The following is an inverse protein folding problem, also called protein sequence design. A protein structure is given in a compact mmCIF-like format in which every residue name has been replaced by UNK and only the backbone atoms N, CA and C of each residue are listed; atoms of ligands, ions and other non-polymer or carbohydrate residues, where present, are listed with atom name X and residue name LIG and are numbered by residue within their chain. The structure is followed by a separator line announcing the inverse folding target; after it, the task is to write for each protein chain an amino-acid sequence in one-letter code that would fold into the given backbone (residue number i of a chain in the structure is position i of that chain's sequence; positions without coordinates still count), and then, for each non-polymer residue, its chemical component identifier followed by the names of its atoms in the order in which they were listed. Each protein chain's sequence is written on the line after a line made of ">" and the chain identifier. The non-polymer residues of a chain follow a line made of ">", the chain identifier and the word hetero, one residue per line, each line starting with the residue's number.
data_IF_832698006811
#
_entry.id   IF_832698006811
#
_cell.length_a   1.000
_cell.length_b   1.000
_cell.length_c   1.000
_cell.angle_alpha   90.00
_cell.angle_beta   90.00
_cell.angle_gamma   90.00
#
_symmetry.space_group_name_H-M   'P 1'
#
loop_
_entity.id
_entity.type
_entity.pdbx_description
1 polymer ?
#
# COMPACT_ATOMS: atom_id res chain seq x y z
N UNK A 1 8.50 15.42 12.28
CA UNK A 1 7.48 15.22 13.09
C UNK A 1 7.13 14.00 12.39
N UNK A 2 6.81 12.84 13.26
CA UNK A 2 6.46 11.60 13.71
C UNK A 2 4.87 11.38 13.89
N UNK A 3 4.02 11.31 12.74
CA UNK A 3 2.51 11.03 13.74
C UNK A 3 2.32 9.83 14.05
N UNK A 4 1.99 9.66 14.96
CA UNK A 4 1.86 8.04 15.75
C UNK A 4 0.89 7.80 16.52
N UNK A 5 0.00 6.57 16.54
CA UNK A 5 -0.73 6.23 17.72
C UNK A 5 -0.88 5.19 17.90
N UNK A 6 -1.55 4.80 19.23
CA UNK A 6 -1.55 3.61 19.91
C UNK A 6 -2.97 2.47 19.34
N UNK A 7 -2.95 1.80 19.94
CA UNK A 7 -4.26 0.79 19.84
C UNK A 7 -4.39 0.34 21.53
N UNK A 8 -3.59 0.33 22.21
CA UNK A 8 -3.64 0.18 23.82
C UNK A 8 -3.33 1.74 24.68
N UNK A 9 -3.60 1.61 25.58
CA UNK A 9 -2.75 2.48 26.63
C UNK A 9 -1.97 2.58 26.65
N UNK A 10 -0.81 3.86 26.61
CA UNK A 10 0.60 3.54 27.06
C UNK A 10 0.53 4.64 28.16
N UNK A 11 1.87 4.31 28.80
CA UNK A 11 2.01 5.84 29.37
C UNK A 11 3.38 6.73 29.07
N UNK A 12 3.11 7.67 29.19
CA UNK A 12 4.11 9.09 28.90
C UNK A 12 4.60 9.28 30.29
N UNK A 13 6.41 9.06 29.64
CA UNK A 13 7.39 8.65 31.09
C UNK A 13 7.80 10.53 30.63
N UNK A 14 8.87 11.30 32.15
CA UNK A 14 9.96 12.18 31.85
C UNK A 14 11.38 11.80 31.81
N UNK A 15 11.46 10.41 31.31
CA UNK A 15 12.65 9.86 30.71
C UNK A 15 12.07 8.61 30.19
N UNK A 16 13.17 7.96 29.28
CA UNK A 16 12.87 6.79 28.68
C UNK A 16 13.27 5.36 28.73
N UNK A 17 12.76 5.39 30.63
CA UNK A 17 13.02 4.11 31.56
C UNK A 17 11.81 3.75 31.57
N UNK A 18 11.59 2.63 32.01
CA UNK A 18 10.49 2.07 32.51
C UNK A 18 10.23 2.31 34.01
N UNK A 19 11.25 3.09 34.81
CA UNK A 19 10.98 3.42 36.00
C UNK A 19 10.78 4.77 36.43
N UNK A 20 10.97 5.55 34.79
CA UNK A 20 10.51 6.99 35.31
C UNK A 20 9.18 7.40 35.40
N UNK A 21 9.23 8.94 36.56
CA UNK A 21 7.79 9.17 36.46
C UNK A 21 6.90 9.42 35.12
N UNK A 22 5.78 8.79 35.79
CA UNK A 22 4.58 8.93 34.53
C UNK A 22 3.97 10.14 34.61
N UNK A 23 4.33 10.77 33.43
CA UNK A 23 3.56 11.68 33.50
C UNK A 23 1.85 12.11 33.13
N UNK A 24 1.70 11.26 31.70
CA UNK A 24 0.53 11.40 31.08
C UNK A 24 0.40 9.79 30.63
N UNK A 25 -0.90 9.62 29.97
CA UNK A 25 -1.27 8.72 29.49
C UNK A 25 -2.01 8.87 27.76
N UNK A 26 -1.53 7.94 26.89
CA UNK A 26 -2.09 8.12 25.73
C UNK A 26 -3.07 7.02 25.83
N UNK A 27 -4.25 7.27 25.02
CA UNK A 27 -5.62 6.63 25.34
C UNK A 27 -5.40 5.81 23.51
N UNK A 28 -5.88 4.44 23.70
CA UNK A 28 -6.39 4.23 22.29
C UNK A 28 -6.83 5.54 21.32
N UNK A 29 -6.16 4.75 20.26
CA UNK A 29 -6.66 5.75 18.80
C UNK A 29 -6.08 7.35 19.35
N UNK A 30 -5.59 7.87 19.99
CA UNK A 30 -4.94 9.36 19.89
C UNK A 30 -3.75 9.10 18.97
N UNK A 31 -4.02 10.08 18.40
CA UNK A 31 -2.79 10.67 17.25
C UNK A 31 -1.60 11.80 18.61
N UNK A 32 -0.80 11.49 18.62
CA UNK A 32 0.71 12.15 18.93
C UNK A 32 1.56 12.51 17.58
N UNK A 33 2.50 13.49 18.00
CA UNK A 33 3.34 13.89 17.18
C UNK A 33 5.00 13.80 18.03
N UNK A 34 5.61 12.97 17.31
CA UNK A 34 6.99 12.91 18.28
C UNK A 34 8.20 13.73 17.19
N UNK A 35 9.14 13.96 18.03
CA UNK A 35 10.45 14.67 17.05
C UNK A 35 11.43 13.69 16.50
N UNK A 36 11.37 12.72 17.57
CA UNK A 36 12.60 11.63 17.01
C UNK A 36 12.37 10.32 18.36
N UNK A 37 12.85 9.36 17.36
CA UNK A 37 13.54 8.07 18.37
C UNK A 37 14.92 8.42 19.02
N UNK A 38 14.78 7.64 20.17
CA UNK A 38 15.87 7.40 20.96
C UNK A 38 15.78 6.61 21.90
N UNK A 39 16.84 5.63 22.01
CA UNK A 39 17.10 4.85 23.09
C UNK A 39 16.96 4.83 24.57
N UNK A 40 16.35 3.68 24.50
CA UNK A 40 15.89 3.65 26.14
C UNK A 40 16.07 2.19 26.86
N UNK A 41 15.38 2.32 28.24
CA UNK A 41 15.20 0.62 28.58
C UNK A 41 14.69 -0.01 28.12
N UNK A 42 14.96 -1.66 27.39
CA UNK A 42 14.40 -2.67 26.63
C UNK A 42 13.37 -2.95 27.70
N UNK A 43 11.91 -3.01 26.76
CA UNK A 43 10.64 -3.54 27.06
C UNK A 43 10.01 -4.51 25.90
N UNK A 44 9.89 -5.70 26.35
CA UNK A 44 9.69 -6.74 25.22
C UNK A 44 10.76 -6.74 24.11
N UNK A 45 11.89 -6.45 24.23
CA UNK A 45 12.77 -6.83 22.74
C UNK A 45 12.80 -5.62 22.23
N UNK A 46 12.17 -4.06 22.30
CA UNK A 46 12.43 -3.13 21.67
C UNK A 46 12.76 -2.31 22.73
N UNK A 47 13.97 -1.62 23.23
CA UNK A 47 14.80 -0.26 23.19
C UNK A 47 14.69 0.67 23.08
N UNK A 48 13.64 1.02 21.82
CA UNK A 48 13.37 2.25 21.43
C UNK A 48 12.33 3.37 21.90
N UNK A 49 12.37 4.32 21.87
CA UNK A 49 11.58 5.33 22.78
C UNK A 49 11.29 6.40 21.71
N UNK A 50 10.33 7.02 21.88
CA UNK A 50 10.18 8.64 20.93
C UNK A 50 9.57 9.95 22.04
N UNK A 51 10.80 10.86 21.78
CA UNK A 51 10.38 11.88 22.21
C UNK A 51 9.47 12.87 22.04
N UNK A 52 8.43 13.15 22.56
CA UNK A 52 7.58 14.38 22.46
C UNK A 52 7.81 15.66 22.96
N UNK A 53 8.09 17.11 22.50
CA UNK A 53 8.32 17.86 22.52
C UNK A 53 6.73 18.70 23.19
N UNK A 54 6.38 18.82 23.91
CA UNK A 54 5.24 19.24 24.43
C UNK A 54 4.73 20.68 24.12
N UNK A 55 4.92 21.13 22.84
CA UNK A 55 4.71 22.12 22.23
C UNK A 55 2.99 22.11 21.75
N UNK A 56 1.86 22.93 22.21
CA UNK A 56 0.67 22.95 22.20
C UNK A 56 -0.49 21.62 21.86
N UNK A 57 0.56 21.25 20.68
CA UNK A 57 -0.30 20.15 19.70
C UNK A 57 -0.08 18.88 20.27
N UNK A 58 0.77 18.32 21.14
CA UNK A 58 0.66 17.25 21.83
C UNK A 58 -0.10 16.96 23.39
N UNK A 59 -0.06 18.17 24.31
CA UNK A 59 -0.65 18.31 25.29
C UNK A 59 -1.89 18.12 25.40
N UNK A 60 -2.98 18.54 24.55
CA UNK A 60 -4.63 18.49 24.05
C UNK A 60 -5.08 17.28 23.84
N UNK A 61 -3.59 16.34 23.45
CA UNK A 61 -4.16 14.34 22.76
C UNK A 61 -3.80 13.63 24.46
N UNK A 62 -3.24 14.50 25.25
CA UNK A 62 -2.61 13.87 26.93
C UNK A 62 -3.75 13.88 27.69
N UNK A 63 -4.33 12.51 28.91
CA UNK A 63 -4.63 13.08 30.07
C UNK A 63 -3.55 13.20 31.13
N UNK A 64 -3.97 14.39 31.63
CA UNK A 64 -2.76 14.40 33.01
C UNK A 64 -3.07 13.34 34.29
N UNK A 65 -1.95 12.90 34.28
CA UNK A 65 -1.99 12.00 35.63
C UNK A 65 -2.02 13.27 36.58
N UNK A 66 -3.10 12.91 37.80
CA UNK A 66 -3.28 13.85 39.15
C UNK A 66 -2.36 14.65 39.57
N UNK A 67 -1.25 14.37 39.62
CA UNK A 67 -0.40 15.17 40.26
C UNK A 67 1.24 15.59 39.89
N UNK A 68 0.86 15.22 37.77
CA UNK A 68 1.84 15.65 36.99
C UNK A 68 2.11 16.70 36.38
N UNK A 69 3.09 18.05 36.54
CA UNK A 69 3.45 19.03 36.29
C UNK A 69 3.65 18.76 34.53
N UNK A 70 2.89 18.78 34.09
CA UNK A 70 2.69 19.38 32.22
C UNK A 70 4.10 19.84 31.86
N UNK A 71 4.80 21.09 32.65
CA UNK A 71 5.51 21.95 32.03
C UNK A 71 6.89 21.49 31.85
N UNK A 72 7.31 20.05 32.06
CA UNK A 72 8.75 19.80 31.51
C UNK A 72 8.77 18.68 30.13
N UNK A 73 9.42 19.77 29.86
CA UNK A 73 9.73 18.79 28.38
C UNK A 73 11.06 18.65 27.97
N UNK A 74 11.72 17.51 27.63
CA UNK A 74 11.11 16.46 26.87
C UNK A 74 10.50 15.56 27.45
N UNK A 75 9.18 15.18 26.85
CA UNK A 75 8.36 13.79 27.45
C UNK A 75 8.99 12.53 26.75
N UNK A 76 8.45 11.11 26.93
CA UNK A 76 9.19 10.02 26.30
C UNK A 76 8.04 9.14 26.26
N UNK A 77 8.01 8.03 25.32
CA UNK A 77 6.99 6.93 25.19
C UNK A 77 7.40 5.82 24.28
N UNK A 78 7.62 4.85 25.29
CA UNK A 78 7.82 3.20 24.49
C UNK A 78 7.46 3.13 22.77
N UNK A 79 8.30 3.03 21.94
CA UNK A 79 7.75 2.80 20.40
C UNK A 79 7.14 1.56 19.75
N UNK A 80 7.50 0.24 20.91
CA UNK A 80 6.31 -0.80 20.63
C UNK A 80 5.54 -0.61 21.03
N UNK A 81 4.50 -0.09 20.85
CA UNK A 81 3.17 0.12 21.48
C UNK A 81 2.35 1.33 20.55
N UNK A 82 3.32 1.67 19.60
CA UNK A 82 2.87 3.22 18.61
C UNK A 82 3.22 2.64 17.49
N UNK A 83 2.20 2.64 16.61
CA UNK A 83 1.76 2.53 15.09
C UNK A 83 2.00 4.02 14.62
N UNK A 84 2.50 3.99 12.71
CA UNK A 84 2.36 5.45 12.20
C UNK A 84 0.74 6.02 12.19
N UNK A 85 0.41 7.05 12.31
CA UNK A 85 -0.32 7.59 11.92
C UNK A 85 -0.08 8.50 10.40
N UNK A 86 -0.34 7.98 9.52
CA UNK A 86 -0.49 9.24 7.89
C UNK A 86 -1.37 9.95 8.66
N UNK A 87 -0.74 11.14 7.96
CA UNK A 87 -1.56 12.06 8.11
C UNK A 87 -2.93 12.32 7.45
N UNK A 88 -4.23 11.89 8.15
CA UNK A 88 -5.51 11.52 7.91
C UNK A 88 -5.81 13.31 8.01
N UNK A 89 -6.61 13.30 6.66
CA UNK A 89 -7.76 14.01 6.87
C UNK A 89 -9.01 13.99 7.81
N UNK A 90 -9.72 14.94 8.15
CA UNK A 90 -10.44 15.12 9.06
C UNK A 90 -11.66 13.64 8.90
N UNK A 91 -11.90 13.15 10.13
CA UNK A 91 -13.08 12.20 10.18
C UNK A 91 -13.84 12.49 9.34
N UNK A 92 -14.63 11.34 8.93
CA UNK A 92 -16.35 11.36 8.40
C UNK A 92 -16.37 9.65 8.58
N UNK A 93 -17.62 10.13 9.76
CA UNK A 93 -18.58 8.47 9.63
C UNK A 93 -18.98 7.65 8.61
N UNK A 94 -19.18 6.32 9.45
CA UNK A 94 -19.25 5.28 8.20
C UNK A 94 -20.31 4.99 7.55
N UNK A 95 -19.19 5.45 5.96
CA UNK A 95 -20.07 5.31 4.77
C UNK A 95 -19.76 3.94 3.87
N UNK A 96 -20.90 2.75 4.19
CA UNK A 96 -20.99 1.87 3.74
C UNK A 96 -19.77 0.79 2.45
N UNK A 97 -19.31 -0.32 3.10
CA UNK A 97 -18.60 -1.26 2.64
C UNK A 97 -17.88 -0.86 1.79
N UNK A 98 -16.49 -1.11 1.56
CA UNK A 98 -15.72 -1.22 0.23
C UNK A 98 -15.66 -2.76 0.28
N UNK A 99 -16.18 -3.29 -0.58
CA UNK A 99 -16.66 -4.88 -1.00
C UNK A 99 -15.48 -5.27 -1.68
N UNK A 100 -14.39 -5.41 -1.09
CA UNK A 100 -13.06 -6.10 -1.72
C UNK A 100 -14.19 -8.10 -1.58
N UNK A 101 -14.39 -8.29 -3.00
CA UNK A 101 -14.70 -9.51 -3.50
C UNK A 101 -13.75 -10.98 -3.07
N UNK A 102 -13.71 -11.45 -2.47
CA UNK A 102 -13.13 -12.65 -2.14
C UNK A 102 -13.12 -14.10 -2.45
N UNK A 103 -12.35 -14.71 -2.87
CA UNK A 103 -12.43 -16.16 -3.27
C UNK A 103 -13.12 -16.79 -1.81
N UNK A 104 -13.44 -18.16 -2.00
CA UNK A 104 -13.29 -18.85 -1.03
C UNK A 104 -11.96 -18.89 0.05
N UNK A 105 -11.03 -19.16 -1.02
CA UNK A 105 -10.07 -19.49 0.15
C UNK A 105 -9.32 -18.13 0.52
N UNK A 106 -10.41 -16.71 0.39
CA UNK A 106 -9.39 -15.47 1.20
C UNK A 106 -8.64 -15.01 0.22
N UNK A 107 -8.17 -14.88 -1.02
CA UNK A 107 -7.80 -14.66 -2.11
C UNK A 107 -8.66 -13.51 -2.55
N UNK A 108 -7.80 -12.11 -3.18
CA UNK A 108 -8.20 -11.06 -3.65
C UNK A 108 -8.75 -11.41 -4.94
N UNK A 109 -10.49 -11.13 -5.71
CA UNK A 109 -10.68 -11.77 -7.18
C UNK A 109 -10.47 -10.09 -7.45
N UNK A 110 -10.10 -9.68 -8.73
CA UNK A 110 -10.13 -8.52 -9.73
C UNK A 110 -11.54 -8.02 -10.08
N UNK A 111 -11.10 -6.70 -10.28
CA UNK A 111 -12.60 -6.11 -10.30
C UNK A 111 -12.95 -6.33 -11.98
N UNK A 112 -13.98 -6.74 -12.32
CA UNK A 112 -14.61 -7.14 -13.90
C UNK A 112 -14.37 -5.24 -14.25
N UNK A 113 -15.05 -5.25 -15.68
CA UNK A 113 -15.06 -4.09 -16.59
C UNK A 113 -15.95 -3.38 -15.92
N UNK A 114 -16.95 -3.75 -15.26
CA UNK A 114 -17.89 -2.63 -14.78
C UNK A 114 -17.07 -2.22 -13.57
N UNK A 115 -16.52 -2.78 -13.05
CA UNK A 115 -15.41 -2.38 -11.33
C UNK A 115 -14.75 -1.57 -11.92
N UNK A 116 -14.05 -1.59 -12.94
CA UNK A 116 -12.77 -1.10 -13.17
C UNK A 116 -13.46 0.49 -14.13
N UNK A 117 -14.15 0.36 -14.83
CA UNK A 117 -15.27 1.73 -15.16
C UNK A 117 -15.67 3.05 -13.73
N UNK A 118 -16.17 1.98 -12.76
CA UNK A 118 -16.75 2.44 -11.72
C UNK A 118 -15.70 3.26 -11.06
N UNK A 119 -14.69 2.72 -10.58
CA UNK A 119 -13.50 3.01 -9.96
C UNK A 119 -12.54 3.70 -10.28
N UNK A 120 -12.02 3.52 -11.69
CA UNK A 120 -11.22 4.39 -13.06
C UNK A 120 -11.88 5.47 -13.78
N UNK A 121 -13.35 5.14 -14.05
CA UNK A 121 -13.73 5.88 -14.48
C UNK A 121 -14.00 5.23 -16.13
N UNK A 122 -15.15 5.80 -16.73
CA UNK A 122 -15.67 5.11 -17.99
C UNK A 122 -14.81 5.82 -19.55
N UNK A 123 -13.82 5.60 -20.45
CA UNK A 123 -13.15 6.35 -21.41
C UNK A 123 -13.97 5.59 -22.92
N UNK A 124 -14.09 6.29 -23.73
CA UNK A 124 -14.14 6.15 -25.02
C UNK A 124 -13.42 5.30 -25.73
N UNK A 125 -13.37 4.67 -26.59
CA UNK A 125 -12.09 3.90 -27.60
C UNK A 125 -12.48 3.41 -28.87
N UNK A 126 -11.05 3.35 -29.89
CA UNK A 126 -11.40 2.92 -31.13
C UNK A 126 -10.54 1.86 -31.03
N UNK A 127 -11.02 0.84 -32.14
CA UNK A 127 -10.13 -0.66 -31.97
C UNK A 127 -8.90 -0.35 -33.17
N UNK A 128 -7.64 -0.60 -32.77
CA UNK A 128 -6.38 -0.86 -33.25
C UNK A 128 -6.31 -2.20 -33.61
N UNK A 129 -4.64 -2.87 -33.92
CA UNK A 129 -4.64 -3.72 -34.93
C UNK A 129 -4.01 -4.83 -33.72
N UNK A 130 -4.69 -5.83 -33.17
CA UNK A 130 -4.58 -7.09 -33.15
C UNK A 130 -5.02 -6.73 -31.53
N UNK A 131 -6.10 -6.39 -31.36
CA UNK A 131 -6.70 -5.52 -29.67
C UNK A 131 -6.46 -4.76 -29.56
N UNK A 132 -5.07 -4.27 -29.39
CA UNK A 132 -4.91 -3.11 -29.46
C UNK A 132 -5.91 -1.96 -29.15
N UNK A 133 -6.52 -0.86 -28.58
CA UNK A 133 -7.13 -0.26 -28.60
C UNK A 133 -6.62 1.76 -28.51
N UNK A 134 -7.33 2.82 -29.26
CA UNK A 134 -7.03 4.35 -28.63
C UNK A 134 -7.61 4.26 -27.86
N UNK A 135 -7.57 5.26 -26.77
CA UNK A 135 -8.53 5.24 -25.75
C UNK A 135 -8.70 7.11 -26.17
N UNK A 136 -9.78 7.69 -25.88
CA UNK A 136 -9.89 9.37 -26.06
C UNK A 136 -8.56 9.91 -25.51
N UNK A 137 -7.92 11.06 -25.89
CA UNK A 137 -7.02 11.27 -25.43
C UNK A 137 -7.37 12.41 -23.97
N UNK A 138 -8.27 12.91 -23.80
CA UNK A 138 -8.70 13.60 -22.85
C UNK A 138 -9.08 13.20 -21.80
N UNK A 139 -9.26 11.38 -21.73
CA UNK A 139 -9.35 10.35 -20.65
C UNK A 139 -8.26 10.40 -19.98
N UNK A 140 -7.12 10.26 -21.00
CA UNK A 140 -5.48 9.88 -21.07
C UNK A 140 -5.00 11.42 -19.95
N UNK A 141 -4.64 12.34 -20.16
CA UNK A 141 -4.89 13.37 -20.25
C UNK A 141 -5.77 13.58 -18.27
N UNK A 142 -6.34 13.31 -18.06
CA UNK A 142 -7.39 13.23 -16.62
C UNK A 142 -6.58 12.37 -15.56
N UNK A 143 -6.00 11.29 -16.73
CA UNK A 143 -6.04 10.24 -15.53
C UNK A 143 -4.97 9.32 -15.47
N UNK A 144 -4.12 9.21 -16.55
CA UNK A 144 -2.75 8.43 -16.61
C UNK A 144 -1.52 9.92 -16.85
N UNK A 145 -0.67 8.98 -15.15
CA UNK A 145 0.16 9.65 -14.95
C UNK A 145 1.77 9.10 -15.28
N UNK A 146 2.91 9.54 -15.43
CA UNK A 146 4.13 9.27 -14.92
C UNK A 146 4.55 8.77 -13.58
N UNK A 147 5.45 7.90 -13.89
CA UNK A 147 5.36 7.04 -12.57
C UNK A 147 6.91 6.15 -13.07
N UNK A 148 7.62 6.08 -11.70
CA UNK A 148 8.97 5.55 -11.44
C UNK A 148 9.17 5.22 -10.26
N UNK A 149 9.69 4.22 -9.72
CA UNK A 149 10.07 3.40 -8.52
C UNK A 149 11.56 2.92 -8.01
N UNK A 150 12.17 2.91 -7.80
CA UNK A 150 13.92 2.25 -7.79
C UNK A 150 13.53 1.14 -7.69
N UNK A 151 12.54 0.09 -6.92
CA UNK A 151 12.12 -1.12 -7.43
C UNK A 151 11.93 -2.23 -8.30
N UNK A 152 11.39 -1.40 -9.33
CA UNK A 152 10.55 -1.96 -10.48
C UNK A 152 11.15 -0.69 -11.57
N UNK A 153 11.25 -1.58 -13.27
CA UNK A 153 11.48 -1.28 -14.18
C UNK A 153 12.88 -0.66 -14.42
N UNK A 154 13.79 -0.98 -13.51
CA UNK A 154 15.43 -0.43 -13.82
C UNK A 154 14.87 0.95 -13.58
N UNK A 155 14.09 1.53 -12.10
CA UNK A 155 13.97 2.80 -12.35
C UNK A 155 13.60 3.86 -13.49
N UNK A 156 13.34 3.01 -14.58
CA UNK A 156 12.90 3.46 -16.14
C UNK A 156 10.80 4.21 -15.95
N UNK A 157 10.82 5.11 -16.06
CA UNK A 157 9.61 5.96 -15.94
C UNK A 157 8.58 4.82 -16.73
N UNK A 158 7.29 4.35 -16.11
CA UNK A 158 5.94 4.47 -16.76
C UNK A 158 4.65 5.00 -16.21
N UNK A 159 4.03 4.42 -17.12
CA UNK A 159 2.21 5.47 -17.09
C UNK A 159 1.48 4.31 -16.38
N UNK A 160 0.66 4.90 -15.17
CA UNK A 160 -0.62 4.36 -14.10
C UNK A 160 -1.28 5.22 -13.84
N UNK A 161 -2.06 4.72 -13.81
CA UNK A 161 -3.72 5.52 -13.43
C UNK A 161 -3.75 6.49 -11.78
N UNK A 162 -3.52 7.57 -12.19
CA UNK A 162 -3.23 8.82 -10.86
C UNK A 162 -4.12 8.06 -9.67
N UNK A 163 -5.42 7.25 -9.61
CA UNK A 163 -5.62 6.83 -8.45
C UNK A 163 -4.59 5.62 -7.43
N UNK A 164 -4.20 4.69 -8.91
CA UNK A 164 -3.46 3.74 -8.38
C UNK A 164 -2.26 4.24 -8.07
N UNK A 165 -1.32 5.69 -8.10
CA UNK A 165 0.19 5.93 -7.86
C UNK A 165 0.35 5.51 -6.33
N UNK A 166 -0.33 5.78 -5.54
CA UNK A 166 -0.22 5.83 -4.40
C UNK A 166 -0.32 4.27 -3.53
N UNK A 167 -0.87 3.55 -4.46
CA UNK A 167 -0.68 1.99 -4.08
C UNK A 167 0.28 1.29 -4.66
N UNK A 168 0.94 1.65 -5.96
CA UNK A 168 2.28 0.81 -6.21
C UNK A 168 3.35 1.53 -5.41
N UNK A 169 2.99 3.06 -4.71
CA UNK A 169 4.25 3.33 -4.13
C UNK A 169 3.97 2.47 -2.74
N UNK A 170 3.09 2.29 -2.32
CA UNK A 170 3.10 0.91 -1.10
C UNK A 170 3.17 -0.01 -1.28
N UNK A 171 3.61 -0.33 -2.71
CA UNK A 171 3.87 -2.00 -3.02
C UNK A 171 5.27 -1.82 -2.90
N UNK A 172 5.97 -1.03 -3.71
CA UNK A 172 7.15 -1.50 -4.18
C UNK A 172 8.28 -0.61 -2.71
N UNK A 173 7.56 0.33 -2.03
CA UNK A 173 8.31 0.72 -0.60
C UNK A 173 8.79 -0.55 0.22
N UNK A 174 8.25 -1.14 0.39
CA UNK A 174 7.30 -2.42 1.33
C UNK A 174 8.12 -3.71 0.87
N UNK A 175 8.39 -4.05 -0.89
CA UNK A 175 8.94 -4.67 -1.74
C UNK A 175 10.40 -4.39 -1.10
N UNK A 176 10.89 -3.08 -1.31
CA UNK A 176 11.87 -2.33 -1.00
C UNK A 176 12.80 -2.75 0.16
N UNK A 177 11.85 -2.51 1.35
CA UNK A 177 11.94 -2.52 3.20
C UNK A 177 12.23 -3.80 3.20
N UNK A 178 11.55 -5.00 2.66
CA UNK A 178 12.02 -6.24 2.83
C UNK A 178 13.29 -6.77 1.84
N UNK A 179 13.49 -6.05 1.01
CA UNK A 179 14.53 -6.50 0.16
C UNK A 179 14.72 -7.23 -0.81
N UNK A 180 13.85 -7.25 -1.11
CA UNK A 180 12.76 -8.47 -2.11
C UNK A 180 12.83 -7.91 -3.82
N UNK A 181 13.23 -6.18 -4.37
CA UNK A 181 13.13 -5.53 -5.13
C UNK A 181 14.39 -6.22 -6.33
N UNK A 182 15.42 -7.02 -5.70
CA UNK A 182 16.65 -7.85 -6.76
C UNK A 182 16.06 -9.17 -7.15
N UNK A 183 14.70 -9.22 -6.86
CA UNK A 183 13.94 -10.55 -7.35
C UNK A 183 12.73 -9.74 -8.70
N UNK A 184 12.61 -8.57 -8.74
CA UNK A 184 12.11 -8.89 -10.04
C UNK A 184 13.21 -7.80 -10.88
N UNK A 185 13.08 -8.94 -12.06
CA UNK A 185 14.01 -9.25 -13.07
C UNK A 185 13.62 -8.62 -14.81
N UNK A 186 12.31 -8.84 -14.60
CA UNK A 186 11.52 -8.25 -15.56
C UNK A 186 10.26 -7.10 -15.37
N UNK A 187 9.84 -6.34 -16.67
CA UNK A 187 8.88 -5.55 -16.68
C UNK A 187 7.96 -5.75 -17.29
N UNK A 188 6.65 -6.12 -17.33
CA UNK A 188 5.98 -6.35 -18.97
C UNK A 188 5.49 -5.24 -19.40
N UNK A 189 5.27 -4.32 -18.81
CA UNK A 189 3.93 -3.15 -18.56
C UNK A 189 2.57 -2.89 -17.32
N UNK A 190 2.56 -1.88 -17.67
CA UNK A 190 1.73 -0.97 -17.04
C UNK A 190 0.38 -0.84 -17.20
N UNK A 191 0.58 0.66 -18.02
CA UNK A 191 -0.75 1.19 -18.92
C UNK A 191 -0.29 0.83 -20.48
N UNK A 192 -1.36 -0.60 -21.04
CA UNK A 192 -1.46 -1.02 -21.99
C UNK A 192 -2.62 -0.85 -22.82
N UNK A 193 -2.95 0.16 -23.15
CA UNK A 193 -4.56 -0.03 -23.98
C UNK A 193 -4.63 -1.08 -24.83
N UNK A 194 -5.31 -2.17 -24.14
CA UNK A 194 -5.56 -3.39 -25.15
C UNK A 194 -6.65 -4.43 -24.46
N UNK A 195 -7.62 -5.21 -25.17
CA UNK A 195 -8.44 -6.67 -24.94
C UNK A 195 -7.34 -7.52 -24.14
N UNK A 196 -7.79 -7.96 -23.32
CA UNK A 196 -7.16 -9.45 -22.69
C UNK A 196 -6.31 -10.07 -23.78
N UNK A 197 -5.44 -10.53 -23.52
CA UNK A 197 -4.04 -11.27 -24.58
C UNK A 197 -4.28 -10.34 -26.12
N UNK A 198 -4.81 -9.57 -26.22
CA UNK A 198 -4.53 -8.73 -27.60
C UNK A 198 -5.30 -9.63 -28.09
N UNK A 199 -6.30 -9.77 -27.49
CA UNK A 199 -7.71 -10.64 -28.69
C UNK A 199 -8.96 -9.64 -28.35
N UNK A 200 -9.13 -9.10 -29.52
CA UNK A 200 -10.72 -8.37 -30.01
C UNK A 200 -11.80 -8.62 -29.02
N UNK A 201 -12.02 -10.30 -29.45
CA UNK A 201 -12.98 -10.99 -29.17
C UNK A 201 -13.13 -10.73 -27.57
N UNK A 202 -12.21 -10.53 -26.81
CA UNK A 202 -11.80 -11.03 -25.16
C UNK A 202 -12.29 -9.43 -24.84
N UNK A 203 -13.07 -9.21 -23.04
CA UNK A 203 -13.26 -8.00 -22.66
C UNK A 203 -11.57 -7.14 -22.82
N UNK A 204 -11.81 -5.80 -22.30
CA UNK A 204 -10.64 -4.83 -21.95
C UNK A 204 -10.05 -5.53 -20.83
N UNK A 205 -8.58 -5.17 -21.02
CA UNK A 205 -7.83 -5.78 -20.02
C UNK A 205 -7.61 -4.32 -19.08
N UNK A 206 -7.40 -4.68 -17.61
CA UNK A 206 -6.95 -3.55 -16.34
C UNK A 206 -6.01 -3.31 -16.95
N UNK A 207 -4.92 -3.62 -17.78
CA UNK A 207 -3.98 -2.60 -18.41
C UNK A 207 -4.54 -1.48 -18.80
N UNK A 208 -5.66 -1.35 -19.72
CA UNK A 208 -6.85 -0.45 -20.35
C UNK A 208 -6.18 0.66 -19.21
N UNK A 209 -6.59 0.83 -18.29
CA UNK A 209 -6.61 1.74 -17.25
C UNK A 209 -5.16 2.28 -16.23
N UNK A 210 -4.08 1.31 -16.91
CA UNK A 210 -3.19 1.63 -16.12
C UNK A 210 -3.05 1.10 -14.47
N UNK A 211 -3.83 0.18 -14.62
CA UNK A 211 -4.27 -0.41 -12.88
C UNK A 211 -3.47 -1.68 -12.57
N UNK A 212 -2.85 -2.04 -13.45
CA UNK A 212 -2.07 -3.43 -13.53
C UNK A 212 -0.43 -3.72 -13.40
N UNK A 213 -0.13 -4.35 -13.28
CA UNK A 213 1.60 -4.44 -13.50
C UNK A 213 2.01 -6.26 -13.74
N UNK A 214 2.41 -6.51 -14.86
CA UNK A 214 2.93 -7.59 -15.41
C UNK A 214 4.91 -7.62 -14.82
N UNK A 215 5.01 -8.60 -14.27
CA UNK A 215 6.40 -8.91 -13.47
C UNK A 215 7.03 -10.31 -13.87
N UNK A 216 8.36 -10.11 -14.11
CA UNK A 216 9.05 -11.32 -14.32
C UNK A 216 8.52 -12.50 -15.56
N UNK A 217 7.95 -11.61 -16.63
CA UNK A 217 7.21 -12.14 -17.98
C UNK A 217 7.55 -13.56 -18.12
N UNK A 218 9.25 -13.24 -18.16
CA UNK A 218 9.72 -14.30 -18.99
C UNK A 218 9.58 -15.98 -18.04
N UNK A 219 9.54 -15.82 -16.83
CA UNK A 219 9.19 -16.75 -16.30
C UNK A 219 7.27 -16.95 -15.92
N UNK A 220 6.90 -16.14 -15.89
CA UNK A 220 5.66 -16.19 -15.15
C UNK A 220 4.40 -15.68 -16.44
N UNK A 221 4.50 -16.81 -17.70
CA UNK A 221 3.73 -16.05 -18.88
C UNK A 221 2.39 -16.84 -18.48
N UNK A 222 1.16 -15.92 -19.23
CA UNK A 222 -0.19 -16.40 -19.12
C UNK A 222 -0.52 -17.77 -19.67
N UNK A 223 -1.56 -18.64 -18.78
CA UNK A 223 -1.51 -19.80 -18.74
C UNK A 223 -0.93 -21.32 -18.58
N UNK A 224 0.40 -20.23 -17.61
CA UNK A 224 1.36 -21.07 -16.99
C UNK A 224 1.28 -21.03 -15.81
N UNK A 225 2.10 -21.99 -14.90
CA UNK A 225 2.36 -22.14 -13.90
C UNK A 225 3.35 -20.98 -13.01
N UNK A 226 3.30 -20.38 -11.82
CA UNK A 226 4.33 -19.55 -11.19
C UNK A 226 5.80 -19.96 -11.40
N UNK A 227 6.50 -19.13 -11.60
CA UNK A 227 8.01 -19.84 -11.36
C UNK A 227 8.22 -20.15 -9.68
N UNK A 228 8.47 -21.47 -9.65
CA UNK A 228 8.51 -21.59 -7.88
C UNK A 228 9.19 -21.21 -6.94
N UNK A 229 8.42 -21.00 -5.76
CA UNK A 229 9.56 -19.79 -4.88
C UNK A 229 10.79 -20.37 -3.99
N UNK A 230 11.28 -18.68 -4.17
CA UNK A 230 13.05 -18.82 -4.23
C UNK A 230 13.60 -19.62 -5.24
N UNK A 231 12.81 -19.72 -6.42
CA UNK A 231 14.08 -19.98 -7.78
C UNK A 231 13.69 -18.39 -8.76
N UNK A 232 14.47 -18.50 -9.34
CA UNK A 232 14.89 -17.32 -10.65
C UNK A 232 13.44 -16.62 -11.49
N UNK A 233 13.07 -15.62 -11.30
CA UNK A 233 11.80 -14.97 -11.58
C UNK A 233 10.90 -15.28 -10.76
N UNK A 234 10.60 -16.01 -9.53
CA UNK A 234 9.28 -15.87 -8.91
C UNK A 234 8.80 -14.77 -8.43
N UNK A 235 7.26 -14.68 -7.81
CA UNK A 235 6.84 -13.64 -8.05
C UNK A 235 5.58 -14.13 -7.12
N UNK A 236 6.32 -15.32 -5.87
CA UNK A 236 5.34 -15.51 -4.70
C UNK A 236 5.43 -15.07 -3.66
N UNK A 237 6.93 -14.24 -3.76
CA UNK A 237 7.24 -13.59 -2.28
C UNK A 237 6.69 -12.25 -2.65
N UNK A 238 6.31 -11.92 -3.44
CA UNK A 238 5.71 -10.42 -4.01
C UNK A 238 4.06 -10.76 -3.26
N UNK A 239 3.55 -11.57 -3.86
CA UNK A 239 1.95 -12.00 -3.74
C UNK A 239 1.21 -11.44 -1.98
N UNK A 240 2.13 -11.56 -0.92
CA UNK A 240 1.29 -10.79 0.26
C UNK A 240 1.33 -9.83 0.08
N UNK A 241 2.79 -9.12 -0.30
CA UNK A 241 3.01 -7.43 -0.33
C UNK A 241 1.15 -6.97 -1.22
N UNK A 242 1.32 -7.68 -2.44
CA UNK A 242 0.78 -6.94 -3.47
C UNK A 242 -1.01 -6.77 -2.82
N UNK A 243 -1.27 -8.25 -2.41
CA UNK A 243 -2.88 -8.72 -1.57
C UNK A 243 -2.76 -7.49 -0.22
N UNK A 244 -1.74 -7.30 0.06
CA UNK A 244 -1.80 -6.32 1.57
C UNK A 244 -2.13 -4.99 0.87
N UNK A 245 -1.83 -4.54 -0.04
CA UNK A 245 -1.99 -3.65 -0.49
C UNK A 245 -3.59 -3.58 -1.75
N UNK A 246 -4.27 -4.41 -1.22
CA UNK A 246 -5.29 -4.60 -2.41
C UNK A 246 -5.09 -4.59 -3.91
N UNK A 247 -4.37 -5.35 -4.10
CA UNK A 247 -4.39 -5.98 -5.51
C UNK A 247 -4.61 -7.42 -5.72
N UNK A 248 -5.07 -7.61 -6.35
CA UNK A 248 -5.46 -9.08 -7.13
C UNK A 248 -4.17 -10.08 -7.87
N UNK A 249 -4.09 -11.03 -7.53
CA UNK A 249 -2.77 -11.58 -8.26
C UNK A 249 -3.55 -12.46 -9.49
N UNK A 250 -2.99 -12.74 -11.13
CA UNK A 250 -3.84 -13.27 -11.94
C UNK A 250 -2.94 -14.88 -11.63
N UNK A 251 -1.85 -15.12 -11.03
CA UNK A 251 -1.69 -16.57 -10.42
C UNK A 251 -2.89 -17.09 -9.40
N UNK A 252 -4.00 -16.85 -9.43
CA UNK A 252 -5.51 -17.46 -8.64
C UNK A 252 -6.55 -17.32 -9.97
N UNK A 253 -5.85 -17.34 -10.99
CA UNK A 253 -7.08 -17.29 -11.97
C UNK A 253 -7.14 -18.30 -12.03
N UNK A 254 -8.62 -18.86 -12.21
CA UNK A 254 -9.26 -20.38 -12.62
C UNK A 254 -8.48 -20.99 -14.07
N UNK A 255 -8.37 -22.06 -14.13
CA UNK A 255 -8.01 -22.84 -15.54
C UNK A 255 -7.01 -22.41 -16.40
N UNK A 256 -7.41 -22.77 -17.60
CA UNK A 256 -6.73 -22.07 -18.40
C UNK A 256 -6.22 -20.49 -18.81
N UNK A 257 -6.63 -19.32 -17.86
CA UNK A 257 -6.19 -18.25 -17.99
C UNK A 257 -5.81 -17.95 -16.41
N UNK A 258 -5.15 -18.76 -15.86
CA UNK A 258 -3.89 -18.28 -14.72
C UNK A 258 -2.84 -17.25 -15.65
N UNK A 259 -2.80 -16.51 -14.89
CA UNK A 259 -1.46 -15.44 -15.02
C UNK A 259 -0.40 -14.47 -14.79
N UNK A 260 0.11 -15.83 -13.85
CA UNK A 260 1.35 -15.69 -12.87
C UNK A 260 1.57 -13.98 -12.87
N UNK A 261 2.34 -13.61 -13.67
CA UNK A 261 3.03 -12.00 -14.10
C UNK A 261 2.52 -11.04 -13.80
N UNK A 262 0.87 -11.40 -13.65
CA UNK A 262 0.18 -10.55 -13.69
C UNK A 262 -0.73 -9.38 -12.46
N UNK A 263 -0.58 -8.78 -11.54
CA UNK A 263 -1.38 -8.04 -10.47
C UNK A 263 -1.81 -7.36 -10.97
N UNK A 264 -2.95 -6.74 -10.45
CA UNK A 264 -4.12 -5.44 -10.46
C UNK A 264 -4.76 -5.01 -9.30
N UNK A 265 -5.01 -3.22 -9.42
CA UNK A 265 -5.44 -3.18 -8.14
C UNK A 265 -6.95 -3.28 -8.06
N UNK A 266 -7.17 -3.95 -7.13
CA UNK A 266 -8.86 -4.31 -7.09
C UNK A 266 -9.44 -3.56 -5.75
N UNK A 267 -9.19 -2.97 -4.94
CA UNK A 267 -9.49 -1.75 -3.87
C UNK A 267 -8.59 -0.27 -3.93
N UNK A 268 -9.26 0.39 -3.63
CA UNK A 268 -9.09 1.84 -3.36
C UNK A 268 -9.52 2.08 -1.72
N UNK A 269 -9.13 1.09 -0.67
CA UNK A 269 -8.74 1.84 0.57
C UNK A 269 -7.18 1.53 1.04
N UNK A 270 -7.02 2.61 0.98
CA UNK A 270 -5.07 2.55 1.52
C UNK A 270 -5.51 2.47 3.34
N UNK A 271 -4.91 0.96 3.74
CA UNK A 271 -5.18 1.30 5.13
C UNK A 271 -4.40 2.17 6.13
#
# INVERSE_FOLDING_TARGET
>A
MIKLSSKNPLNVRMAPTLGAQIAARILPGTAIVADKIVEGDDFRGNPHWYQIDGSQQAASALTPFKNGNAAQNPLFVWAGGLEFVDAIAPAISPATSTNTQQRPDGTIKPLDVTGLQSVFGTFNYTEGTSGSIQIDSAWIHSNIVAYSHAAVNKNRPFDVHQKAKAYFDLVFNEIQAQGLQDGILEFGGCWVPRHICHDPAKALSSHSWGVAVDLNVSWNGYGRQPAPAGSIGSVLELVPIFNKYGFAWGGHFGGKSIDPMHFELALLHIP
#
